data_IF_628175127711
#
_entry.id   IF_628175127711
#
_cell.length_a   1.000
_cell.length_b   1.000
_cell.length_c   1.000
_cell.angle_alpha   90.00
_cell.angle_beta   90.00
_cell.angle_gamma   90.00
#
_symmetry.space_group_name_H-M   'P 1'
#
loop_
_entity.id
_entity.type
_entity.pdbx_description
1 polymer ?
#
# COMPACT_ATOMS: atom_id res chain seq x y z
N UNK A 1 -46.88 39.02 -21.47
CA UNK A 1 -46.49 40.91 -21.51
C UNK A 1 -44.95 41.25 -20.70
N UNK A 2 -44.55 41.49 -21.17
CA UNK A 2 -42.74 41.90 -20.94
C UNK A 2 -42.32 40.81 -20.95
N UNK A 3 -41.25 41.63 -21.61
CA UNK A 3 -40.03 41.89 -21.72
C UNK A 3 -38.73 41.50 -20.56
N UNK A 4 -37.49 41.46 -20.99
CA UNK A 4 -36.81 41.47 -21.97
C UNK A 4 -35.41 41.67 -22.17
N UNK A 5 -34.52 41.61 -22.83
CA UNK A 5 -33.25 42.27 -22.68
C UNK A 5 -32.11 41.08 -22.50
N UNK A 6 -31.18 40.58 -23.34
CA UNK A 6 -30.03 40.42 -23.01
C UNK A 6 -28.68 41.60 -22.77
N UNK A 7 -27.72 41.64 -22.45
CA UNK A 7 -26.66 41.93 -22.84
C UNK A 7 -24.96 41.01 -22.49
N UNK A 8 -24.52 40.65 -23.72
CA UNK A 8 -23.04 40.87 -23.91
C UNK A 8 -22.05 40.86 -23.17
N UNK A 9 -21.12 40.03 -23.55
CA UNK A 9 -19.11 40.26 -22.90
C UNK A 9 -18.67 41.36 -23.29
N UNK A 10 -17.81 41.52 -22.53
CA UNK A 10 -16.21 42.60 -23.31
C UNK A 10 -15.48 41.48 -23.67
N UNK A 11 -14.56 42.07 -24.50
CA UNK A 11 -13.46 41.71 -24.82
C UNK A 11 -12.38 42.34 -24.68
N UNK A 12 -11.34 41.90 -25.06
CA UNK A 12 -9.41 42.23 -24.33
C UNK A 12 -8.65 43.66 -24.85
N UNK A 13 -7.84 44.40 -24.09
CA UNK A 13 -7.28 44.98 -24.57
C UNK A 13 -5.63 44.96 -24.62
N UNK A 14 -4.70 44.63 -25.75
CA UNK A 14 -3.27 45.21 -25.49
C UNK A 14 -2.95 46.42 -24.91
N UNK A 15 -1.27 46.38 -24.72
CA UNK A 15 -0.66 47.23 -24.51
C UNK A 15 1.16 47.25 -24.82
N UNK A 16 1.13 48.19 -25.65
CA UNK A 16 2.57 47.98 -26.03
C UNK A 16 3.46 48.21 -25.05
N UNK A 17 5.13 48.51 -25.22
CA UNK A 17 5.80 48.10 -25.76
C UNK A 17 7.27 48.26 -25.56
N UNK A 18 8.52 48.03 -26.36
CA UNK A 18 9.55 48.83 -26.69
C UNK A 18 10.79 47.89 -25.54
N UNK A 19 11.62 47.68 -26.21
CA UNK A 19 13.61 47.70 -26.56
C UNK A 19 14.32 47.89 -25.41
N UNK A 20 14.98 47.12 -24.98
CA UNK A 20 16.45 47.59 -24.90
C UNK A 20 17.42 46.32 -25.30
N UNK A 21 18.91 46.56 -25.73
CA UNK A 21 19.99 45.71 -26.33
C UNK A 21 21.07 45.15 -25.08
N UNK A 22 21.89 44.72 -25.86
CA UNK A 22 22.47 44.20 -24.75
C UNK A 22 23.87 44.41 -25.14
N UNK A 23 25.11 45.02 -23.51
CA UNK A 23 25.76 44.74 -23.73
C UNK A 23 27.43 44.05 -23.33
N UNK A 24 28.14 43.77 -23.90
CA UNK A 24 29.50 43.07 -23.35
C UNK A 24 30.83 43.71 -23.63
N UNK A 25 31.41 43.33 -22.66
CA UNK A 25 32.73 43.88 -22.29
C UNK A 25 33.83 42.69 -21.98
N UNK A 26 34.87 42.90 -22.62
CA UNK A 26 35.89 41.65 -22.78
C UNK A 26 37.27 42.04 -21.47
N UNK A 27 38.04 41.18 -21.45
CA UNK A 27 39.28 40.89 -20.98
C UNK A 27 39.99 42.69 -20.47
N UNK A 28 40.60 42.30 -19.27
CA UNK A 28 42.43 42.30 -19.09
C UNK A 28 42.66 42.84 -17.43
N UNK A 29 43.47 42.11 -16.83
CA UNK A 29 44.83 41.43 -16.46
C UNK A 29 45.69 42.62 -16.11
N UNK A 30 46.45 42.87 -15.13
CA UNK A 30 47.69 42.91 -14.83
C UNK A 30 47.65 43.84 -13.65
N UNK A 31 49.00 44.00 -13.05
CA UNK A 31 49.81 43.37 -12.08
C UNK A 31 50.51 44.02 -11.13
N UNK A 32 51.05 43.43 -10.10
CA UNK A 32 52.66 43.85 -9.53
C UNK A 32 52.19 44.44 -8.00
N UNK A 33 52.75 44.77 -6.77
CA UNK A 33 53.81 43.44 -6.46
C UNK A 33 53.96 44.46 -5.34
N UNK A 34 54.06 43.84 -3.43
CA UNK A 34 54.46 44.10 -2.70
C UNK A 34 54.44 43.70 -1.33
N UNK A 35 55.83 43.13 -0.71
CA UNK A 35 55.65 41.64 -0.04
C UNK A 35 57.10 41.59 1.30
N UNK A 36 57.77 41.40 2.10
CA UNK A 36 56.30 40.57 2.72
C UNK A 36 56.40 41.75 4.52
N UNK A 37 57.02 40.84 5.23
CA UNK A 37 57.84 39.73 5.83
C UNK A 37 57.19 39.06 7.31
N UNK A 38 57.67 37.57 7.65
CA UNK A 38 57.89 36.84 8.90
C UNK A 38 56.42 36.98 9.96
N UNK A 39 56.40 35.90 10.81
CA UNK A 39 56.28 34.79 10.56
C UNK A 39 55.56 33.94 11.50
N UNK A 40 54.60 32.86 11.88
CA UNK A 40 54.92 31.36 10.64
C UNK A 40 54.61 29.80 10.94
N UNK A 41 54.18 29.08 10.29
CA UNK A 41 53.87 27.66 10.63
C UNK A 41 52.41 27.49 11.17
N UNK A 42 51.43 26.40 10.86
CA UNK A 42 51.79 25.41 10.28
C UNK A 42 50.85 24.91 9.35
N UNK A 43 51.01 24.97 7.90
CA UNK A 43 49.68 23.90 6.84
C UNK A 43 49.77 22.93 7.34
N UNK A 44 48.47 22.35 7.26
CA UNK A 44 48.39 20.46 7.35
C UNK A 44 46.70 20.25 6.70
N UNK A 45 46.91 20.56 5.58
CA UNK A 45 46.04 19.62 4.55
C UNK A 45 46.33 18.76 3.92
N UNK A 46 45.34 17.89 4.29
CA UNK A 46 45.72 15.90 4.12
C UNK A 46 45.01 16.04 2.26
N UNK A 47 46.20 15.60 1.73
CA UNK A 47 46.05 15.41 0.06
C UNK A 47 45.73 14.05 0.21
N UNK A 48 44.29 14.46 -0.04
CA UNK A 48 43.01 12.86 -0.33
C UNK A 48 43.79 12.12 -1.71
N UNK A 49 44.33 10.90 -2.00
CA UNK A 49 44.71 10.41 -2.89
C UNK A 49 43.91 9.75 -4.37
N UNK A 50 44.33 10.59 -5.44
CA UNK A 50 43.27 10.08 -6.74
C UNK A 50 43.80 8.54 -6.88
N UNK A 51 42.90 7.55 -6.40
CA UNK A 51 42.98 5.86 -6.17
C UNK A 51 41.70 5.55 -7.31
N UNK A 52 41.93 5.63 -8.43
CA UNK A 52 41.05 4.78 -9.34
C UNK A 52 41.13 3.23 -8.81
N UNK A 53 40.10 2.95 -7.85
CA UNK A 53 39.71 1.82 -7.43
C UNK A 53 38.79 1.21 -8.94
N UNK A 54 39.34 0.40 -9.80
CA UNK A 54 38.28 -0.03 -10.45
C UNK A 54 37.70 -1.22 -9.81
N UNK A 55 36.28 -0.92 -9.50
CA UNK A 55 35.10 -1.40 -9.05
C UNK A 55 34.81 -2.90 -9.59
N UNK A 56 35.72 -3.80 -9.31
CA UNK A 56 35.28 -5.15 -10.16
C UNK A 56 34.22 -5.72 -9.68
N UNK A 57 32.61 -6.26 -10.53
CA UNK A 57 31.03 -6.67 -9.73
C UNK A 57 31.63 -8.01 -9.47
N UNK A 58 31.12 -7.92 -8.05
CA UNK A 58 31.36 -9.14 -7.04
C UNK A 58 31.17 -10.43 -7.63
N UNK A 59 32.24 -10.86 -8.25
CA UNK A 59 31.77 -12.55 -8.58
C UNK A 59 31.29 -13.74 -7.05
N UNK A 60 30.02 -13.57 -7.53
CA UNK A 60 30.06 -15.12 -6.48
C UNK A 60 30.68 -16.44 -7.09
N UNK A 61 30.75 -16.74 -5.66
CA UNK A 61 31.65 -17.83 -6.09
C UNK A 61 31.14 -19.30 -6.69
N UNK A 62 31.92 -20.11 -7.86
CA UNK A 62 31.23 -20.90 -8.29
C UNK A 62 31.14 -22.04 -7.45
N UNK A 63 29.91 -22.81 -7.21
CA UNK A 63 29.76 -24.06 -6.74
C UNK A 63 30.08 -24.49 -7.73
N UNK A 64 31.61 -25.85 -6.95
CA UNK A 64 32.07 -27.18 -6.88
C UNK A 64 30.85 -28.19 -7.03
N UNK A 65 30.46 -28.88 -8.23
CA UNK A 65 29.85 -30.06 -8.04
C UNK A 65 30.41 -31.16 -7.38
N UNK A 66 30.11 -31.27 -6.31
CA UNK A 66 30.48 -32.73 -5.72
C UNK A 66 30.06 -33.62 -6.61
N UNK A 67 30.74 -34.57 -6.37
CA UNK A 67 30.71 -35.83 -7.13
C UNK A 67 29.65 -37.04 -6.51
N UNK A 68 28.75 -37.63 -7.35
CA UNK A 68 28.22 -38.39 -6.56
C UNK A 68 28.66 -39.93 -6.02
N UNK A 69 27.92 -39.88 -5.00
CA UNK A 69 28.02 -41.19 -4.54
C UNK A 69 26.69 -41.84 -3.66
N UNK A 70 26.30 -42.79 -4.86
CA UNK A 70 24.56 -43.23 -4.66
C UNK A 70 24.90 -44.56 -3.84
N UNK A 71 23.22 -44.69 -2.74
CA UNK A 71 22.90 -46.35 -2.14
C UNK A 71 21.03 -45.51 -3.01
N UNK A 72 20.89 -46.81 -3.14
CA UNK A 72 19.30 -46.98 -3.86
C UNK A 72 18.42 -48.10 -2.69
N UNK A 73 17.36 -47.86 -2.62
CA UNK A 73 16.12 -48.24 -1.61
C UNK A 73 14.53 -47.71 -1.89
N UNK A 74 14.31 -48.28 -2.98
CA UNK A 74 13.33 -49.35 -3.43
C UNK A 74 12.27 -49.69 -2.09
N UNK A 75 11.24 -48.95 -2.41
CA UNK A 75 9.90 -49.42 -2.61
C UNK A 75 9.13 -48.78 -3.28
N UNK A 76 8.08 -49.47 -4.55
CA UNK A 76 7.09 -49.99 -4.50
C UNK A 76 5.78 -49.42 -4.51
N UNK A 77 5.41 -49.44 -5.83
CA UNK A 77 4.05 -50.31 -6.35
C UNK A 77 2.98 -50.59 -5.71
N UNK A 78 1.75 -49.79 -6.13
CA UNK A 78 1.34 -49.62 -7.99
C UNK A 78 0.19 -48.65 -7.57
N UNK A 79 -0.57 -48.56 -8.76
CA UNK A 79 -1.41 -48.47 -9.10
C UNK A 79 -1.99 -47.55 -10.59
N UNK A 80 -1.88 -48.21 -11.99
CA UNK A 80 -2.08 -47.32 -12.75
C UNK A 80 -3.69 -47.29 -13.01
N UNK A 81 -4.25 -46.00 -13.15
CA UNK A 81 -5.79 -45.95 -13.39
C UNK A 81 -6.10 -45.23 -14.26
N UNK A 82 -6.42 -45.15 -15.60
CA UNK A 82 -6.91 -44.83 -16.57
C UNK A 82 -7.80 -43.48 -16.51
N UNK A 83 -6.96 -42.10 -17.24
CA UNK A 83 -8.16 -40.98 -18.23
C UNK A 83 -9.65 -40.76 -17.41
N UNK A 84 -9.46 -39.37 -17.10
CA UNK A 84 -10.44 -38.48 -17.03
C UNK A 84 -9.60 -37.15 -16.76
N UNK A 85 -10.16 -36.31 -17.74
CA UNK A 85 -9.72 -34.69 -17.65
C UNK A 85 -11.42 -34.91 -17.33
N UNK A 86 -11.91 -34.11 -15.86
CA UNK A 86 -12.24 -33.15 -15.37
C UNK A 86 -11.74 -31.83 -15.73
N UNK A 87 -12.75 -30.92 -16.34
CA UNK A 87 -12.30 -29.93 -16.23
C UNK A 87 -12.71 -29.55 -14.77
N UNK A 88 -11.45 -29.28 -14.11
CA UNK A 88 -11.55 -28.42 -12.34
C UNK A 88 -12.29 -27.18 -12.78
N UNK A 89 -13.49 -27.05 -12.35
CA UNK A 89 -14.22 -25.88 -12.04
C UNK A 89 -13.70 -25.15 -11.31
N UNK A 90 -12.81 -23.98 -11.67
CA UNK A 90 -12.59 -22.61 -11.05
C UNK A 90 -13.54 -22.00 -10.02
N UNK A 91 -13.72 -22.40 -8.62
CA UNK A 91 -14.26 -22.31 -8.13
C UNK A 91 -15.29 -20.40 -7.76
N UNK A 92 -16.10 -20.62 -8.36
CA UNK A 92 -16.80 -19.00 -8.75
C UNK A 92 -17.38 -18.97 -7.04
N UNK A 93 -16.12 -18.77 -6.28
CA UNK A 93 -16.19 -17.73 -4.77
C UNK A 93 -16.79 -16.52 -5.22
N UNK A 94 -18.07 -15.77 -4.44
CA UNK A 94 -18.49 -14.84 -4.55
C UNK A 94 -17.22 -13.81 -4.51
N UNK A 95 -16.86 -12.90 -5.25
CA UNK A 95 -16.07 -12.03 -5.78
C UNK A 95 -16.04 -11.17 -4.33
N UNK A 96 -15.80 -11.15 -3.24
CA UNK A 96 -14.88 -9.78 -2.34
C UNK A 96 -13.92 -8.98 -3.38
N UNK A 97 -14.49 -7.82 -3.59
CA UNK A 97 -13.89 -6.53 -4.15
C UNK A 97 -12.69 -6.35 -3.35
N UNK A 98 -12.63 -6.91 -2.08
CA UNK A 98 -11.48 -6.41 -1.10
C UNK A 98 -10.43 -7.10 -1.32
N UNK A 99 -9.38 -7.91 -1.50
CA UNK A 99 -8.04 -8.49 -1.27
C UNK A 99 -8.06 -8.55 0.64
N UNK A 100 -7.68 -9.45 0.91
CA UNK A 100 -7.57 -9.79 2.74
C UNK A 100 -6.14 -10.25 3.00
N UNK A 101 -5.69 -9.96 3.93
CA UNK A 101 -4.68 -10.18 5.16
C UNK A 101 -4.69 -11.33 5.28
N UNK A 102 -5.40 -12.36 5.76
CA UNK A 102 -5.63 -13.77 5.31
C UNK A 102 -4.98 -14.09 4.00
N UNK A 103 -5.59 -13.62 2.89
CA UNK A 103 -4.99 -14.55 1.51
C UNK A 103 -3.83 -14.51 1.07
N UNK A 104 -3.54 -12.85 1.79
CA UNK A 104 -1.98 -12.73 1.78
C UNK A 104 -0.69 -13.54 2.45
N UNK A 105 -1.62 -14.63 3.80
CA UNK A 105 -0.72 -15.37 4.61
C UNK A 105 -0.79 -16.63 3.90
N UNK A 106 -2.17 -16.93 3.04
CA UNK A 106 -2.39 -18.42 2.67
C UNK A 106 -1.27 -18.47 1.24
N UNK A 107 -1.25 -17.18 0.72
CA UNK A 107 0.34 -17.01 -0.46
C UNK A 107 1.54 -17.44 0.31
N UNK A 108 1.88 -16.85 0.89
CA UNK A 108 2.83 -16.30 1.98
C UNK A 108 3.40 -18.02 2.38
N UNK A 109 2.53 -18.67 2.81
CA UNK A 109 2.58 -20.20 3.22
C UNK A 109 2.47 -21.17 2.37
N UNK A 110 2.90 -20.82 0.79
CA UNK A 110 3.16 -21.92 -0.13
C UNK A 110 4.68 -22.27 -0.11
N UNK A 111 4.76 -23.68 -0.74
CA UNK A 111 6.54 -24.51 -0.90
C UNK A 111 6.99 -23.31 -2.03
N UNK A 112 8.21 -22.74 -1.08
CA UNK A 112 8.89 -21.60 -2.15
C UNK A 112 9.98 -22.62 -3.06
N UNK A 113 9.90 -23.69 -3.48
CA UNK A 113 11.01 -24.85 -4.24
C UNK A 113 10.48 -24.52 -5.50
N UNK A 114 9.31 -23.69 -6.53
CA UNK A 114 9.29 -23.63 -7.80
C UNK A 114 9.48 -22.00 -7.87
N UNK A 115 9.19 -22.32 -9.56
CA UNK A 115 9.28 -20.98 -10.15
C UNK A 115 7.86 -20.51 -10.08
N UNK A 116 6.97 -19.45 -9.21
CA UNK A 116 5.91 -18.58 -9.61
C UNK A 116 5.63 -17.92 -11.05
N UNK A 117 4.83 -17.62 -11.99
CA UNK A 117 4.54 -16.63 -12.80
C UNK A 117 3.65 -15.69 -11.86
N UNK A 118 3.64 -15.06 -11.38
CA UNK A 118 2.87 -13.58 -11.01
C UNK A 118 2.92 -12.44 -11.84
N UNK A 119 1.24 -12.52 -12.13
CA UNK A 119 1.19 -10.83 -13.52
C UNK A 119 -0.09 -10.14 -13.02
N UNK A 120 0.34 -9.34 -12.85
CA UNK A 120 -0.66 -7.86 -12.23
C UNK A 120 -1.07 -7.20 -13.75
N UNK A 121 -2.24 -7.06 -13.53
CA UNK A 121 -3.09 -6.47 -14.72
C UNK A 121 -3.82 -5.52 -14.44
N UNK A 122 -4.01 -3.75 -15.00
CA UNK A 122 -4.60 -2.72 -15.21
C UNK A 122 -5.59 -3.51 -15.81
N UNK A 123 -6.79 -3.07 -15.22
CA UNK A 123 -8.29 -3.15 -15.85
C UNK A 123 -9.16 -2.15 -15.33
N UNK A 124 -8.34 -0.88 -15.54
CA UNK A 124 -9.14 0.64 -15.79
C UNK A 124 -9.75 1.02 -16.75
N UNK A 125 -11.04 1.41 -17.24
CA UNK A 125 -11.64 1.32 -17.98
C UNK A 125 -11.18 1.67 -19.90
N UNK A 126 -9.85 2.35 -19.50
CA UNK A 126 -9.26 3.11 -20.94
C UNK A 126 -8.78 1.38 -21.43
N UNK A 127 -7.86 0.77 -20.35
CA UNK A 127 -7.17 -0.10 -20.33
C UNK A 127 -8.24 -1.62 -20.82
N UNK A 128 -9.37 -1.25 -20.36
CA UNK A 128 -9.93 -2.50 -20.92
C UNK A 128 -10.79 -1.96 -21.87
N UNK A 129 -11.03 -1.02 -22.80
CA UNK A 129 -11.52 -0.46 -23.94
C UNK A 129 -10.26 -1.30 -25.20
N UNK A 130 -8.86 -0.20 -24.90
CA UNK A 130 -8.25 -0.49 -25.95
C UNK A 130 -7.45 -2.11 -25.61
N UNK A 131 -7.10 -2.67 -24.64
CA UNK A 131 -6.78 -4.12 -24.50
C UNK A 131 -5.16 -4.05 -24.13
N UNK A 132 -5.02 -2.86 -24.11
CA UNK A 132 -3.48 -2.43 -23.78
C UNK A 132 -2.12 -3.40 -22.73
N UNK A 133 -3.41 -3.47 -21.83
CA UNK A 133 -2.51 -4.60 -21.20
C UNK A 133 -2.20 -6.26 -21.98
N UNK A 134 -3.09 -6.72 -23.26
CA UNK A 134 -2.79 -7.96 -23.76
C UNK A 134 -1.16 -7.42 -24.35
N UNK A 135 -1.29 -5.95 -24.59
CA UNK A 135 0.09 -6.00 -25.53
C UNK A 135 1.51 -6.06 -24.72
N UNK A 136 1.86 -5.33 -23.50
CA UNK A 136 2.29 -5.60 -22.59
C UNK A 136 2.47 -7.53 -21.79
N UNK A 137 1.78 -7.84 -21.64
CA UNK A 137 1.58 -9.57 -20.97
C UNK A 137 2.76 -10.04 -22.49
N UNK A 138 2.37 -9.81 -23.77
CA UNK A 138 2.68 -10.34 -24.79
C UNK A 138 3.92 -10.36 -24.82
N UNK A 139 4.98 -8.98 -24.93
CA UNK A 139 6.13 -8.61 -24.62
C UNK A 139 7.00 -9.41 -23.98
N UNK A 140 6.28 -8.89 -21.98
CA UNK A 140 6.85 -9.80 -21.11
C UNK A 140 7.14 -11.24 -20.84
N UNK A 141 6.05 -11.92 -20.99
CA UNK A 141 6.13 -13.03 -21.58
C UNK A 141 7.33 -14.07 -22.99
N UNK A 142 7.52 -12.91 -23.95
CA UNK A 142 8.39 -13.39 -24.82
C UNK A 142 9.78 -13.12 -24.45
N UNK A 143 9.84 -11.99 -23.25
CA UNK A 143 11.26 -11.30 -22.82
C UNK A 143 11.65 -12.42 -21.55
N UNK A 144 10.82 -13.00 -21.04
CA UNK A 144 11.23 -13.88 -19.62
C UNK A 144 11.29 -15.55 -20.53
N UNK A 145 10.62 -16.06 -21.65
CA UNK A 145 10.64 -16.94 -22.13
C UNK A 145 12.26 -17.26 -23.12
N UNK A 146 13.03 -16.25 -22.91
CA UNK A 146 14.79 -16.02 -23.04
C UNK A 146 15.30 -16.37 -21.68
N UNK A 147 14.75 -16.30 -20.78
CA UNK A 147 15.48 -16.45 -19.51
C UNK A 147 15.18 -18.11 -19.13
N UNK A 148 14.18 -18.91 -19.86
CA UNK A 148 14.26 -19.92 -19.08
C UNK A 148 14.91 -20.90 -20.06
N UNK A 149 15.65 -22.05 -19.79
CA UNK A 149 16.75 -22.65 -20.56
C UNK A 149 16.03 -24.07 -21.36
N UNK A 150 16.41 -23.88 -22.39
CA UNK A 150 15.64 -24.63 -23.30
C UNK A 150 15.49 -25.97 -23.56
N UNK A 151 14.19 -27.08 -24.01
CA UNK A 151 14.12 -28.17 -23.67
C UNK A 151 14.20 -28.80 -22.60
N UNK A 152 14.12 -27.89 -21.31
CA UNK A 152 13.94 -28.44 -20.00
C UNK A 152 12.34 -28.63 -19.82
N UNK A 153 12.11 -29.69 -18.62
CA UNK A 153 10.66 -29.54 -17.89
C UNK A 153 10.39 -27.87 -17.33
N UNK A 154 11.43 -27.01 -17.37
CA UNK A 154 10.70 -25.76 -17.02
C UNK A 154 10.26 -25.21 -17.89
N UNK A 155 11.22 -25.33 -19.14
CA UNK A 155 10.33 -24.70 -20.35
C UNK A 155 8.68 -25.04 -20.81
N UNK A 156 8.68 -26.13 -19.79
CA UNK A 156 7.41 -27.14 -20.61
C UNK A 156 6.17 -26.24 -19.58
N UNK A 157 7.00 -26.13 -17.87
CA UNK A 157 5.82 -25.48 -17.28
C UNK A 157 5.36 -23.99 -17.64
N UNK A 158 6.41 -23.21 -17.45
CA UNK A 158 6.53 -22.05 -18.02
C UNK A 158 5.44 -21.47 -18.97
N UNK A 159 5.75 -22.44 -20.11
CA UNK A 159 4.53 -22.21 -20.94
C UNK A 159 3.09 -22.72 -20.85
N UNK A 160 3.08 -23.68 -20.45
CA UNK A 160 1.81 -24.08 -19.07
C UNK A 160 1.16 -23.05 -18.52
N UNK A 161 2.27 -22.31 -17.96
CA UNK A 161 1.46 -20.72 -16.58
C UNK A 161 1.07 -20.28 -17.59
N UNK A 162 1.62 -20.27 -19.07
CA UNK A 162 1.56 -18.53 -19.94
C UNK A 162 0.07 -19.04 -20.21
N UNK A 163 -0.34 -20.49 -20.65
CA UNK A 163 -1.53 -20.82 -21.25
C UNK A 163 -2.58 -20.35 -20.17
N UNK A 164 -2.66 -21.24 -19.12
CA UNK A 164 -3.31 -20.56 -18.03
C UNK A 164 -3.30 -19.06 -17.94
N UNK A 165 -2.55 -18.35 -17.77
CA UNK A 165 -2.83 -16.96 -18.24
C UNK A 165 -4.02 -16.58 -18.96
N UNK A 166 -3.35 -16.56 -20.43
CA UNK A 166 -3.77 -16.67 -21.21
C UNK A 166 -5.24 -16.79 -21.51
N UNK A 167 -5.72 -17.88 -20.57
CA UNK A 167 -6.86 -18.49 -20.69
C UNK A 167 -8.04 -17.63 -19.38
N UNK A 168 -7.47 -17.28 -18.91
CA UNK A 168 -7.93 -16.89 -17.52
C UNK A 168 -8.07 -15.23 -18.50
N UNK A 169 -7.57 -14.65 -18.68
CA UNK A 169 -7.61 -13.50 -19.44
C UNK A 169 -8.62 -13.10 -20.48
N UNK A 170 -8.66 -14.21 -21.49
CA UNK A 170 -9.58 -14.17 -22.26
C UNK A 170 -10.94 -14.85 -21.91
N UNK A 171 -11.14 -15.45 -21.05
CA UNK A 171 -12.40 -16.18 -20.35
C UNK A 171 -13.10 -15.85 -19.19
N UNK A 172 -12.47 -15.17 -18.03
CA UNK A 172 -12.51 -15.33 -16.91
C UNK A 172 -12.49 -13.75 -16.26
N UNK A 173 -11.89 -12.98 -16.97
CA UNK A 173 -11.98 -11.62 -16.12
C UNK A 173 -12.77 -10.91 -15.48
N UNK A 174 -12.76 -10.31 -14.22
CA UNK A 174 -14.39 -10.01 -13.47
C UNK A 174 -14.63 -8.42 -14.24
N UNK A 175 -16.16 -8.91 -14.27
CA UNK A 175 -16.69 -7.48 -14.97
C UNK A 175 -16.93 -6.42 -14.51
N UNK A 176 -16.51 -6.25 -13.44
CA UNK A 176 -15.79 -5.17 -11.82
C UNK A 176 -14.63 -5.46 -11.66
N UNK A 177 -14.49 -3.78 -10.94
CA UNK A 177 -12.57 -4.13 -10.49
C UNK A 177 -11.98 -3.51 -11.37
N UNK A 178 -10.93 -2.69 -10.97
CA UNK A 178 -9.77 -2.01 -11.84
C UNK A 178 -8.53 -2.73 -11.83
N UNK A 179 -8.20 -3.97 -11.52
CA UNK A 179 -6.81 -4.49 -11.70
C UNK A 179 -7.16 -6.15 -11.11
N UNK A 180 -6.58 -6.80 -11.70
CA UNK A 180 -6.16 -7.91 -10.92
C UNK A 180 -4.68 -8.68 -11.18
N UNK A 181 -4.38 -9.65 -9.69
CA UNK A 181 -3.56 -9.94 -9.69
C UNK A 181 -3.67 -11.50 -9.94
N UNK A 182 -2.53 -12.34 -10.61
CA UNK A 182 -2.68 -13.49 -11.01
C UNK A 182 -1.49 -14.40 -10.22
N UNK A 183 -1.35 -15.35 -9.73
CA UNK A 183 -0.34 -16.47 -9.67
C UNK A 183 -0.35 -17.90 -10.34
N UNK A 184 0.69 -17.95 -10.89
CA UNK A 184 0.50 -19.10 -11.05
C UNK A 184 1.86 -20.16 -11.60
N UNK A 185 1.56 -21.46 -10.19
CA UNK A 185 2.67 -22.30 -10.13
C UNK A 185 2.43 -23.87 -10.87
N UNK A 186 2.74 -24.07 -11.96
CA UNK A 186 1.59 -25.61 -12.86
C UNK A 186 2.29 -26.77 -12.32
N UNK A 187 3.86 -26.76 -11.17
CA UNK A 187 4.03 -28.15 -10.77
C UNK A 187 3.28 -28.32 -9.62
N UNK A 188 2.41 -27.71 -8.81
CA UNK A 188 1.98 -27.45 -7.73
C UNK A 188 0.59 -27.54 -7.93
N UNK A 189 0.05 -27.52 -9.21
CA UNK A 189 -1.46 -27.88 -10.00
C UNK A 189 -1.84 -26.55 -9.25
N UNK A 190 -1.56 -25.24 -9.21
CA UNK A 190 -1.75 -23.99 -8.47
C UNK A 190 -2.09 -22.84 -9.36
N UNK A 191 -3.24 -22.06 -9.51
CA UNK A 191 -3.66 -21.09 -10.07
C UNK A 191 -4.19 -20.38 -8.88
N UNK A 192 -4.22 -18.92 -8.57
CA UNK A 192 -5.12 -18.08 -8.16
C UNK A 192 -4.95 -17.13 -9.14
N UNK A 193 -6.45 -16.11 -8.65
CA UNK A 193 -6.83 -14.98 -9.42
C UNK A 193 -7.75 -13.83 -8.65
N UNK A 194 -7.36 -12.72 -7.91
CA UNK A 194 -7.60 -11.55 -7.54
C UNK A 194 -8.22 -10.63 -7.78
N UNK A 195 -9.47 -10.45 -8.22
CA UNK A 195 -9.57 -8.95 -8.50
C UNK A 195 -9.78 -7.88 -7.13
N UNK A 196 -9.31 -6.53 -7.76
CA UNK A 196 -9.30 -5.17 -6.59
C UNK A 196 -9.88 -4.50 -7.26
N UNK A 197 -10.10 -3.37 -6.23
CA UNK A 197 -10.98 -1.87 -6.56
C UNK A 197 -9.89 -1.11 -7.53
N UNK A 198 -8.79 -1.15 -7.33
CA UNK A 198 -7.03 -0.31 -7.52
C UNK A 198 -6.64 -1.01 -8.77
N UNK A 199 -6.21 0.07 -9.10
CA UNK A 199 -4.94 -0.19 -10.55
C UNK A 199 -4.02 -0.52 -10.53
N UNK A 200 -3.17 -1.69 -10.72
CA UNK A 200 -2.04 -2.34 -11.19
C UNK A 200 -1.41 -1.18 -12.15
N UNK A 201 0.20 -1.87 -11.95
CA UNK A 201 1.03 -1.61 -13.28
C UNK A 201 0.96 -3.10 -13.92
N UNK A 202 0.71 -2.83 -15.57
CA UNK A 202 0.35 -4.50 -16.02
C UNK A 202 2.13 -4.78 -16.41
N UNK A 203 2.25 -6.00 -15.50
CA UNK A 203 3.34 -6.61 -15.17
C UNK A 203 3.35 -8.12 -14.86
N UNK A 204 4.61 -9.08 -15.26
CA UNK A 204 4.51 -10.54 -15.27
C UNK A 204 6.34 -10.27 -14.27
N UNK A 205 6.28 -10.95 -13.43
CA UNK A 205 7.50 -11.94 -12.72
C UNK A 205 7.52 -13.28 -12.61
N UNK A 206 9.23 -13.14 -12.53
CA UNK A 206 8.53 -14.94 -12.83
C UNK A 206 10.16 -15.21 -11.51
N UNK A 207 9.68 -15.69 -10.19
CA UNK A 207 10.24 -15.91 -8.97
C UNK A 207 10.18 -17.61 -8.43
N UNK A 208 10.85 -17.81 -7.86
CA UNK A 208 10.19 -18.86 -6.94
C UNK A 208 9.55 -19.26 -6.02
N UNK A 209 8.77 -17.69 -5.48
CA UNK A 209 8.12 -17.05 -4.29
C UNK A 209 7.17 -16.54 -5.36
N UNK A 210 5.49 -16.34 -4.78
CA UNK A 210 4.66 -15.74 -5.37
C UNK A 210 5.12 -14.02 -5.21
N UNK A 211 5.23 -13.15 -6.07
CA UNK A 211 5.70 -11.74 -6.13
C UNK A 211 4.44 -11.15 -5.46
N UNK A 212 4.41 -10.89 -4.27
CA UNK A 212 2.76 -9.93 -3.47
C UNK A 212 3.15 -9.11 -3.18
N UNK A 213 3.65 -8.04 -3.40
CA UNK A 213 4.16 -6.93 -3.47
C UNK A 213 3.01 -5.84 -3.75
N UNK A 214 2.96 -5.64 -5.22
CA UNK A 214 1.52 -4.85 -5.03
C UNK A 214 0.26 -4.92 -4.52
N UNK A 215 0.02 -6.73 -4.00
CA UNK A 215 -1.36 -6.96 -3.80
C UNK A 215 -1.18 -6.74 -2.57
N UNK A 216 -0.26 -6.65 -1.31
CA UNK A 216 -0.04 -6.21 -0.34
C UNK A 216 -0.45 -5.26 0.16
N UNK A 217 0.39 -4.16 -0.85
CA UNK A 217 -0.20 -2.78 -0.71
C UNK A 217 -1.47 -2.34 -0.89
N UNK A 218 -1.94 -3.01 -1.56
CA UNK A 218 -3.53 -3.15 -1.88
C UNK A 218 -4.65 -3.20 -0.64
N UNK A 219 -3.61 -4.77 0.22
CA UNK A 219 -4.16 -4.83 1.20
C UNK A 219 -4.15 -3.67 2.59
N UNK A 220 -2.96 -3.25 2.38
CA UNK A 220 -2.11 -2.13 3.15
C UNK A 220 -2.95 -0.85 3.24
N UNK A 221 -3.57 -0.27 1.88
CA UNK A 221 -4.00 0.84 1.51
C UNK A 221 -5.28 1.22 2.52
N UNK A 222 -6.24 0.17 2.59
CA UNK A 222 -7.40 -0.01 2.85
C UNK A 222 -7.08 -0.27 4.23
N UNK A 223 -6.98 1.27 5.30
CA UNK A 223 -7.35 1.47 6.72
C UNK A 223 -8.43 1.15 7.33
N UNK A 224 -8.91 -0.37 7.58
CA UNK A 224 -9.97 -0.89 8.22
C UNK A 224 -10.45 -0.95 9.57
N UNK A 225 -11.87 -0.23 9.72
CA UNK A 225 -11.80 0.27 11.11
C UNK A 225 -13.02 -0.69 11.21
N UNK A 226 -13.02 -1.11 12.64
CA UNK A 226 -14.07 -2.21 13.36
C UNK A 226 -15.07 -1.49 14.14
N UNK A 227 -16.31 -1.14 14.34
CA UNK A 227 -17.05 -0.08 15.06
C UNK A 227 -18.00 -1.29 15.25
N UNK A 228 -18.10 -1.49 16.90
CA UNK A 228 -18.73 -2.50 17.34
C UNK A 228 -19.66 -1.68 18.72
N UNK A 229 -20.74 -1.62 18.14
CA UNK A 229 -22.12 -1.55 19.06
C UNK A 229 -22.56 -2.32 19.37
N UNK A 230 -22.25 -2.23 20.81
CA UNK A 230 -22.56 -3.25 21.69
C UNK A 230 -23.41 -2.88 23.50
N UNK A 231 -24.32 -3.71 23.44
CA UNK A 231 -25.74 -3.70 24.74
C UNK A 231 -25.56 -4.75 25.28
N UNK A 232 -26.77 -5.26 26.02
CA UNK A 232 -26.43 -5.85 27.37
C UNK A 232 -26.67 -7.32 26.74
N UNK A 233 -27.29 -7.42 25.82
CA UNK A 233 -28.18 -8.54 24.52
C UNK A 233 -28.23 -8.29 23.55
N UNK A 234 -27.74 -7.72 22.99
CA UNK A 234 -27.55 -7.03 21.49
C UNK A 234 -26.01 -6.63 20.82
N UNK A 235 -25.50 -6.51 19.69
CA UNK A 235 -24.32 -6.54 19.34
C UNK A 235 -24.38 -6.25 17.81
N UNK A 236 -23.67 -5.08 17.38
CA UNK A 236 -23.52 -5.47 15.81
C UNK A 236 -22.19 -5.03 15.18
N UNK A 237 -21.59 -5.42 14.28
CA UNK A 237 -20.03 -5.28 14.41
C UNK A 237 -20.06 -4.76 12.85
N UNK A 238 -19.35 -3.65 12.36
CA UNK A 238 -19.21 -3.01 11.24
C UNK A 238 -17.93 -2.46 10.78
N UNK A 239 -17.64 -2.79 9.04
CA UNK A 239 -16.52 -2.19 9.23
C UNK A 239 -16.71 -1.16 8.31
N UNK A 240 -15.46 -0.05 8.23
CA UNK A 240 -15.86 1.66 8.12
C UNK A 240 -14.42 1.84 7.26
N UNK A 241 -15.10 2.76 6.10
CA UNK A 241 -12.60 2.87 5.55
C UNK A 241 -12.73 4.79 5.33
N UNK A 242 -12.12 5.44 6.27
CA UNK A 242 -12.05 6.78 6.19
C UNK A 242 -12.06 7.38 4.34
N UNK A 243 -11.63 6.48 3.84
CA UNK A 243 -11.71 6.73 2.25
C UNK A 243 -12.88 6.91 1.29
N UNK A 244 -13.62 6.36 1.46
CA UNK A 244 -14.88 6.09 1.35
C UNK A 244 -15.77 6.04 2.71
N UNK A 245 -16.72 7.20 2.64
CA UNK A 245 -17.58 7.64 3.48
C UNK A 245 -19.07 6.92 3.55
N UNK A 246 -19.07 6.16 2.37
CA UNK A 246 -20.00 4.88 1.86
C UNK A 246 -20.16 3.72 2.21
N UNK A 247 -18.74 3.44 1.51
CA UNK A 247 -18.13 2.03 2.14
C UNK A 247 -18.47 1.23 3.99
N UNK A 248 -19.95 0.83 3.96
CA UNK A 248 -20.36 0.34 5.45
C UNK A 248 -20.50 -0.86 5.32
N UNK A 249 -20.17 -1.95 5.79
CA UNK A 249 -20.71 -3.22 5.76
C UNK A 249 -21.06 -3.71 7.03
N UNK A 250 -22.31 -4.05 7.72
CA UNK A 250 -22.44 -5.26 8.51
C UNK A 250 -21.69 -6.32 8.45
N UNK A 251 -20.76 -6.29 9.15
CA UNK A 251 -20.39 -7.53 9.34
C UNK A 251 -20.86 -9.29 10.25
N UNK A 252 -21.06 -8.52 10.82
CA UNK A 252 -21.73 -9.44 11.89
C UNK A 252 -23.26 -8.96 12.96
N UNK A 253 -24.63 -9.31 13.32
CA UNK A 253 -25.46 -9.28 14.50
C UNK A 253 -25.26 -10.31 14.71
N UNK A 254 -25.05 -10.41 16.51
CA UNK A 254 -25.13 -11.07 17.24
C UNK A 254 -26.82 -10.22 18.70
N UNK A 255 -27.33 -11.63 19.06
CA UNK A 255 -28.38 -11.46 20.15
C UNK A 255 -28.43 -12.10 20.95
N UNK A 256 -28.65 -11.89 22.14
CA UNK A 256 -29.03 -13.04 23.30
C UNK A 256 -29.67 -12.92 24.07
N UNK A 257 -30.39 -14.28 24.51
CA UNK A 257 -31.40 -13.39 25.69
C UNK A 257 -30.90 -13.32 27.16
N UNK A 258 -31.02 -12.42 27.65
CA UNK A 258 -30.55 -11.87 28.72
C UNK A 258 -31.70 -11.27 29.56
N UNK A 259 -31.98 -11.91 30.96
CA UNK A 259 -33.30 -11.37 31.71
C UNK A 259 -33.02 -9.68 31.96
N UNK A 260 -34.30 -9.09 31.63
CA UNK A 260 -34.56 -8.17 31.80
C UNK A 260 -34.44 -7.33 33.03
N UNK A 261 -34.13 -6.10 33.57
CA UNK A 261 -34.09 -5.08 34.57
C UNK A 261 -35.51 -4.85 35.19
N UNK A 262 -36.10 -5.95 35.80
CA UNK A 262 -37.20 -6.04 36.36
C UNK A 262 -37.33 -5.40 37.51
N UNK A 263 -37.76 -4.05 38.23
CA UNK A 263 -38.10 -3.44 38.95
C UNK A 263 -39.20 -3.78 39.45
N UNK A 264 -39.17 -5.12 40.28
CA UNK A 264 -40.32 -5.44 41.33
C UNK A 264 -39.78 -5.85 42.95
N UNK A 265 -40.09 -4.62 43.21
CA UNK A 265 -40.22 -5.08 44.79
C UNK A 265 -40.75 -6.03 45.47
N UNK A 266 -40.09 -6.82 46.55
CA UNK A 266 -41.41 -7.70 47.17
C UNK A 266 -40.37 -8.53 48.28
N UNK A 267 -40.30 -7.93 49.60
CA UNK A 267 -39.82 -8.81 50.63
C UNK A 267 -38.49 -9.41 51.00
N UNK A 268 -37.25 -9.68 49.74
CA UNK A 268 -36.24 -10.17 49.90
C UNK A 268 -35.32 -9.86 49.58
N UNK A 269 -34.67 -9.16 50.08
CA UNK A 269 -33.06 -8.52 49.47
C UNK A 269 -32.17 -9.95 48.88
N UNK A 270 -32.51 -10.94 49.21
CA UNK A 270 -31.63 -12.53 48.75
C UNK A 270 -31.58 -12.33 47.25
N UNK A 271 -32.87 -12.42 46.92
CA UNK A 271 -33.66 -12.81 45.51
C UNK A 271 -32.76 -12.08 45.12
N UNK A 272 -32.83 -10.59 44.58
CA UNK A 272 -32.73 -9.45 44.00
C UNK A 272 -30.79 -9.53 43.92
N UNK A 273 -30.31 -10.07 44.95
CA UNK A 273 -28.67 -10.14 44.89
C UNK A 273 -28.28 -11.72 43.85
N UNK A 274 -29.53 -12.58 43.94
CA UNK A 274 -28.86 -13.45 43.28
C UNK A 274 -29.10 -13.57 41.33
N UNK A 275 -30.19 -12.53 41.27
CA UNK A 275 -31.17 -12.24 39.98
C UNK A 275 -29.94 -11.31 39.22
N UNK A 276 -29.62 -10.33 39.84
CA UNK A 276 -28.81 -9.64 39.76
C UNK A 276 -26.85 -10.20 39.27
N UNK A 277 -26.56 -10.70 39.80
CA UNK A 277 -25.51 -11.79 39.95
C UNK A 277 -25.63 -12.64 38.39
N UNK A 278 -26.77 -13.81 38.33
CA UNK A 278 -27.43 -13.75 37.44
C UNK A 278 -27.43 -13.44 35.75
N UNK A 279 -28.22 -11.98 35.84
CA UNK A 279 -27.89 -11.28 34.65
C UNK A 279 -26.85 -11.02 34.29
N UNK A 280 -25.77 -10.63 35.19
CA UNK A 280 -24.60 -9.76 34.45
C UNK A 280 -23.78 -11.01 34.03
N UNK A 281 -23.74 -12.22 34.51
CA UNK A 281 -23.39 -13.90 34.15
C UNK A 281 -23.25 -13.68 32.32
N UNK A 282 -25.03 -13.62 32.20
CA UNK A 282 -25.65 -13.53 31.13
C UNK A 282 -25.19 -12.15 30.30
N UNK A 283 -24.84 -11.38 30.13
CA UNK A 283 -24.39 -10.13 30.16
C UNK A 283 -22.82 -10.54 29.59
N UNK A 284 -21.91 -11.01 31.19
CA UNK A 284 -20.76 -11.49 30.60
C UNK A 284 -20.31 -12.23 29.80
N UNK A 285 -21.57 -13.67 29.37
CA UNK A 285 -21.73 -14.50 28.24
C UNK A 285 -21.71 -14.01 27.20
N UNK A 286 -22.87 -12.72 26.59
CA UNK A 286 -22.89 -12.26 25.49
C UNK A 286 -21.73 -11.58 24.85
N UNK A 287 -21.10 -10.49 25.86
CA UNK A 287 -19.88 -9.70 25.59
C UNK A 287 -18.60 -10.78 25.06
N UNK A 288 -18.34 -11.39 25.96
CA UNK A 288 -17.62 -12.85 25.80
C UNK A 288 -17.60 -13.02 23.82
N UNK A 289 -19.03 -13.36 23.52
CA UNK A 289 -19.05 -13.80 21.98
C UNK A 289 -18.66 -13.08 20.71
N UNK A 290 -19.22 -11.49 21.62
CA UNK A 290 -18.73 -10.22 20.78
C UNK A 290 -17.22 -9.64 20.22
N UNK A 291 -16.40 -10.09 21.49
CA UNK A 291 -14.77 -10.25 21.65
C UNK A 291 -14.67 -11.17 20.36
N UNK A 292 -15.01 -12.41 20.90
CA UNK A 292 -14.51 -13.54 19.72
C UNK A 292 -14.86 -13.58 17.97
N UNK A 293 -15.91 -13.36 18.00
CA UNK A 293 -16.38 -12.11 16.44
C UNK A 293 -15.68 -11.40 16.45
N UNK A 294 -15.15 -10.34 17.31
CA UNK A 294 -14.59 -8.63 16.82
C UNK A 294 -13.12 -9.27 16.25
N UNK A 295 -12.41 -10.35 17.59
CA UNK A 295 -11.14 -11.05 17.14
C UNK A 295 -10.73 -11.93 15.87
N UNK A 296 -12.07 -12.71 15.33
CA UNK A 296 -12.20 -13.43 14.07
C UNK A 296 -11.88 -12.18 13.10
N UNK A 297 -13.01 -11.12 12.83
CA UNK A 297 -13.07 -10.30 12.02
C UNK A 297 -11.48 -9.66 12.03
N UNK A 298 -10.84 -9.18 13.21
CA UNK A 298 -9.53 -8.84 12.89
C UNK A 298 -8.52 -9.61 12.28
N UNK A 299 -8.80 -10.69 12.44
CA UNK A 299 -7.48 -11.59 11.71
C UNK A 299 -7.87 -11.63 10.92
N UNK A 300 -9.14 -11.47 9.86
CA UNK A 300 -9.47 -11.50 8.73
C UNK A 300 -9.32 -10.18 7.77
N UNK A 301 -9.71 -9.14 8.27
CA UNK A 301 -9.54 -7.92 7.71
C UNK A 301 -8.29 -6.84 8.12
N UNK A 302 -7.71 -7.57 9.49
CA UNK A 302 -6.72 -6.71 9.61
C UNK A 302 -7.02 -5.66 10.20
N UNK A 303 -7.82 -4.73 10.95
CA UNK A 303 -8.46 -3.43 11.54
C UNK A 303 -6.83 -2.42 12.03
N UNK A 304 -6.71 -1.54 11.20
CA UNK A 304 -6.66 -0.90 11.87
C UNK A 304 -6.80 -0.22 13.21
N UNK A 305 -8.07 0.06 13.75
CA UNK A 305 -8.41 0.56 14.54
C UNK A 305 -9.79 0.20 15.00
N UNK A 306 -10.22 0.06 16.08
CA UNK A 306 -11.57 0.02 16.43
C UNK A 306 -12.10 1.09 17.45
N UNK A 307 -13.43 1.09 16.99
CA UNK A 307 -14.26 2.02 17.82
C UNK A 307 -15.29 1.40 18.34
N UNK A 308 -15.60 1.53 19.87
CA UNK A 308 -16.40 0.89 20.85
C UNK A 308 -17.83 1.81 21.24
N UNK A 309 -18.92 1.24 20.72
CA UNK A 309 -20.04 2.14 20.95
C UNK A 309 -21.11 1.48 21.47
N UNK A 310 -21.72 2.32 22.53
CA UNK A 310 -22.99 1.58 23.28
C UNK A 310 -23.23 2.42 24.80
N UNK A 311 -23.40 1.30 26.03
CA UNK A 311 -23.25 2.18 27.46
C UNK A 311 -22.37 1.97 28.11
N UNK A 312 -22.01 3.54 28.70
CA UNK A 312 -20.73 3.07 29.67
C UNK A 312 -20.30 1.59 30.26
N UNK A 313 -21.22 0.92 30.87
CA UNK A 313 -21.19 -0.09 31.69
C UNK A 313 -20.80 -1.49 30.68
N UNK A 314 -21.49 -1.09 29.52
CA UNK A 314 -21.19 -2.32 28.55
C UNK A 314 -20.08 -2.41 27.91
N UNK A 315 -19.27 -0.85 27.87
CA UNK A 315 -18.59 -1.00 27.16
C UNK A 315 -17.35 -1.39 28.09
N UNK A 316 -17.37 -0.71 29.15
CA UNK A 316 -16.48 -0.85 30.14
C UNK A 316 -16.42 -2.53 30.49
N UNK A 317 -17.26 -3.54 30.41
CA UNK A 317 -17.23 -4.92 30.48
C UNK A 317 -16.41 -5.59 29.22
N UNK A 318 -17.42 -5.06 27.77
CA UNK A 318 -16.54 -5.45 26.92
C UNK A 318 -14.74 -5.48 26.72
N UNK A 319 -14.26 -3.89 27.18
CA UNK A 319 -13.16 -3.52 26.73
C UNK A 319 -12.18 -4.61 27.46
N UNK A 320 -12.76 -5.06 28.96
CA UNK A 320 -12.14 -6.16 29.76
C UNK A 320 -12.41 -7.89 29.12
N UNK A 321 -13.09 -8.17 28.87
CA UNK A 321 -12.88 -9.08 27.99
C UNK A 321 -12.47 -9.32 26.17
N UNK A 322 -12.72 -8.31 25.15
CA UNK A 322 -11.83 -7.82 24.18
C UNK A 322 -10.07 -8.90 24.72
N UNK A 323 -9.14 -9.74 23.96
CA UNK A 323 -8.18 -10.23 23.42
C UNK A 323 -7.68 -8.60 23.71
N UNK A 324 -6.53 -8.60 24.02
CA UNK A 324 -4.77 -7.45 24.77
C UNK A 324 -4.98 -7.18 22.91
N UNK A 325 -4.75 -7.73 21.77
CA UNK A 325 -4.26 -7.18 20.53
C UNK A 325 -5.38 -6.39 20.08
N UNK A 326 -6.60 -6.60 20.60
CA UNK A 326 -8.18 -5.13 20.27
C UNK A 326 -8.06 -4.23 21.33
N UNK A 327 -7.69 -4.98 22.75
CA UNK A 327 -7.62 -4.01 23.57
C UNK A 327 -6.75 -2.10 22.92
N UNK A 328 -5.71 -2.76 23.01
CA UNK A 328 -4.59 -2.27 22.19
C UNK A 328 -4.88 -0.86 20.72
N UNK A 329 -5.52 -1.85 19.62
CA UNK A 329 -6.74 -1.18 19.00
C UNK A 329 -7.54 0.19 19.16
N UNK A 330 -8.03 0.09 20.53
CA UNK A 330 -9.35 0.53 20.58
C UNK A 330 -9.05 2.15 20.65
N UNK A 331 -9.40 2.90 20.01
CA UNK A 331 -8.88 4.05 19.28
C UNK A 331 -9.96 5.59 19.92
N UNK A 332 -11.21 4.87 19.83
CA UNK A 332 -12.21 6.02 20.88
C UNK A 332 -13.44 4.97 21.19
N UNK A 333 -14.32 5.88 22.17
CA UNK A 333 -15.14 4.97 22.95
C UNK A 333 -16.65 5.71 22.63
N UNK A 334 -17.70 6.05 22.22
CA UNK A 334 -18.60 6.49 21.82
C UNK A 334 -20.22 6.43 22.79
N UNK A 335 -20.21 6.86 23.53
CA UNK A 335 -21.55 6.59 24.53
C UNK A 335 -22.87 7.17 23.63
N UNK A 336 -23.45 5.78 23.17
CA UNK A 336 -24.44 5.93 22.27
C UNK A 336 -26.05 6.13 23.54
N UNK A 337 -26.92 6.87 23.23
CA UNK A 337 -28.55 6.87 23.32
C UNK A 337 -29.07 6.24 22.58
N UNK A 338 -29.50 4.34 23.03
CA UNK A 338 -30.28 3.53 22.55
C UNK A 338 -30.61 3.36 21.31
N UNK A 339 -30.75 2.92 19.37
CA UNK A 339 -31.36 2.84 18.84
C UNK A 339 -31.04 3.53 17.47
N UNK A 340 -29.81 3.86 17.30
CA UNK A 340 -29.62 4.34 15.87
C UNK A 340 -29.36 3.99 14.86
N UNK A 341 -29.91 3.65 13.91
CA UNK A 341 -29.85 2.89 12.47
C UNK A 341 -28.59 3.27 11.66
N UNK A 342 -27.98 2.52 11.06
CA UNK A 342 -26.36 2.48 10.29
C UNK A 342 -25.90 3.81 10.08
N UNK A 343 -26.70 4.71 9.36
CA UNK A 343 -26.47 6.03 8.86
C UNK A 343 -26.10 7.08 10.00
N UNK A 344 -26.40 6.51 10.88
CA UNK A 344 -26.35 7.83 12.38
C UNK A 344 -25.89 7.41 13.41
N UNK A 345 -25.01 5.85 12.99
CA UNK A 345 -23.75 5.89 13.69
C UNK A 345 -22.65 5.93 13.11
N UNK A 346 -22.56 5.96 12.31
CA UNK A 346 -21.65 6.57 10.98
C UNK A 346 -21.23 8.17 11.04
N UNK A 347 -22.44 8.74 11.11
CA UNK A 347 -21.83 10.20 11.32
C UNK A 347 -21.47 10.55 12.87
N UNK A 348 -22.03 9.88 13.65
CA UNK A 348 -20.74 9.71 15.34
C UNK A 348 -19.56 9.48 15.11
N UNK A 349 -19.19 8.30 14.44
CA UNK A 349 -18.02 7.92 14.47
C UNK A 349 -16.80 8.16 13.37
N UNK A 350 -16.80 8.43 12.08
CA UNK A 350 -16.30 9.40 10.77
C UNK A 350 -15.13 10.44 11.47
N UNK A 351 -15.73 11.31 12.26
CA UNK A 351 -15.70 12.37 13.01
C UNK A 351 -14.75 12.10 14.20
N UNK A 352 -14.84 10.91 15.02
CA UNK A 352 -14.21 10.38 15.87
C UNK A 352 -12.75 9.76 15.03
N UNK A 353 -12.81 9.14 13.92
CA UNK A 353 -11.71 7.87 13.35
C UNK A 353 -11.15 9.50 12.24
N UNK A 354 -11.72 10.25 11.83
CA UNK A 354 -10.89 11.74 11.41
C UNK A 354 -9.93 12.52 12.27
N UNK A 355 -10.63 11.92 13.69
CA UNK A 355 -9.71 13.38 14.60
C UNK A 355 -8.66 12.61 14.87
N UNK A 356 -8.58 11.27 14.83
CA UNK A 356 -7.35 10.35 15.67
C UNK A 356 -6.50 10.41 14.18
N UNK A 357 -6.93 9.89 12.88
CA UNK A 357 -6.17 10.40 11.97
C UNK A 357 -5.10 11.38 11.74
N UNK A 358 -5.78 12.80 11.81
CA UNK A 358 -5.34 14.11 12.01
C UNK A 358 -4.07 14.05 13.25
N UNK A 359 -4.00 13.26 14.39
CA UNK A 359 -3.22 13.21 15.68
C UNK A 359 -2.36 12.47 15.16
N UNK A 360 -2.14 11.07 14.40
CA UNK A 360 -1.24 10.86 13.57
C UNK A 360 -0.43 11.25 12.57
N UNK A 361 -1.37 11.93 11.77
CA UNK A 361 -1.04 12.85 10.77
C UNK A 361 0.06 14.13 11.29
N UNK A 362 -0.41 14.50 12.31
CA UNK A 362 0.59 15.42 13.04
C UNK A 362 1.44 14.70 13.63
N UNK A 363 1.67 14.21 14.34
CA UNK A 363 2.68 13.31 14.91
C UNK A 363 4.04 13.20 13.97
N UNK A 364 3.45 12.14 12.60
CA UNK A 364 4.42 12.19 12.00
C UNK A 364 5.15 13.73 10.93
N UNK A 365 4.16 14.23 10.97
CA UNK A 365 5.01 15.68 10.67
C UNK A 365 5.38 16.26 11.97
N UNK A 366 5.33 16.36 13.02
CA UNK A 366 6.44 17.30 14.15
C UNK A 366 7.46 15.99 14.30
N UNK A 367 7.35 14.85 14.02
CA UNK A 367 8.87 14.08 14.06
C UNK A 367 9.50 15.03 12.53
N UNK A 368 8.79 14.55 11.57
CA UNK A 368 9.89 15.13 10.87
C UNK A 368 10.46 16.83 10.66
N UNK A 369 9.91 17.36 11.57
CA UNK A 369 10.20 18.69 11.69
C UNK A 369 11.17 18.75 12.30
N UNK A 370 11.24 17.64 13.20
CA UNK A 370 12.32 17.70 14.38
C UNK A 370 13.86 16.84 13.83
N UNK A 371 13.48 16.54 12.74
CA UNK A 371 14.27 15.58 12.17
C UNK A 371 15.52 16.52 10.99
N UNK A 372 14.30 16.97 10.27
CA UNK A 372 14.83 18.38 9.88
C UNK A 372 15.88 19.26 10.13
N UNK A 373 14.94 20.13 11.46
CA UNK A 373 15.89 20.91 12.61
C UNK A 373 17.26 20.45 12.89
N UNK A 374 17.34 19.45 12.75
CA UNK A 374 18.66 18.68 13.54
C UNK A 374 19.41 18.11 12.31
N UNK A 375 19.31 18.43 11.17
CA UNK A 375 19.81 17.66 9.91
C UNK A 375 20.04 16.20 9.99
N UNK A 376 18.69 15.21 10.56
CA UNK A 376 18.65 14.20 10.92
C UNK A 376 18.15 13.28 9.92
N UNK A 377 17.46 11.82 10.01
CA UNK A 377 16.71 11.30 9.44
C UNK A 377 15.40 11.57 8.47
N UNK A 378 15.51 13.04 7.90
CA UNK A 378 14.46 13.32 6.81
C UNK A 378 15.13 14.15 5.80
N UNK A 379 14.16 14.06 4.53
CA UNK A 379 14.39 14.75 3.61
C UNK A 379 13.06 15.59 3.25
N UNK A 380 13.35 16.94 2.58
CA UNK A 380 11.91 18.02 2.62
C UNK A 380 12.14 18.55 1.16
N UNK A 381 10.86 18.75 0.17
CA UNK A 381 10.60 19.23 -1.25
C UNK A 381 11.43 18.13 -2.02
N UNK A 382 10.59 18.10 -3.71
CA UNK A 382 11.20 17.58 -4.84
C UNK A 382 12.19 16.95 -4.90
N UNK A 383 13.33 17.62 -4.72
CA UNK A 383 14.48 16.76 -4.89
C UNK A 383 15.17 16.62 -4.32
N UNK A 384 15.02 17.16 -3.07
CA UNK A 384 15.74 15.58 -2.01
C UNK A 384 15.13 14.38 -1.59
N UNK A 385 13.72 14.49 -1.84
CA UNK A 385 12.60 13.11 -1.56
C UNK A 385 13.21 12.31 -2.52
N UNK A 386 13.29 12.72 -4.12
CA UNK A 386 13.79 12.17 -5.35
C UNK A 386 15.11 11.64 -5.46
N UNK A 387 16.24 12.70 -4.41
CA UNK A 387 17.43 11.74 -4.42
C UNK A 387 17.83 10.51 -3.61
N UNK A 388 16.53 10.70 -2.61
CA UNK A 388 16.61 9.50 -1.29
C UNK A 388 15.64 8.23 -1.40
N UNK A 389 14.85 8.70 -2.65
CA UNK A 389 14.21 7.73 -3.18
C UNK A 389 15.00 6.42 -4.25
N UNK A 390 15.91 7.61 -5.15
CA UNK A 390 16.68 6.78 -5.49
C UNK A 390 17.83 6.06 -5.41
N UNK A 391 18.17 6.89 -3.79
CA UNK A 391 19.53 6.09 -2.81
C UNK A 391 18.60 4.96 -2.23
N UNK A 392 17.03 4.48 -3.01
CA UNK A 392 16.86 3.42 -1.50
C UNK A 392 16.79 3.87 0.48
N UNK A 393 16.38 5.37 0.36
CA UNK A 393 17.03 5.96 2.03
C UNK A 393 15.75 6.47 2.55
N UNK A 394 14.30 6.81 1.84
CA UNK A 394 13.04 6.56 2.59
C UNK A 394 12.54 5.33 3.48
N UNK A 395 12.07 5.50 4.26
CA UNK A 395 11.44 4.84 5.31
C UNK A 395 9.79 5.34 4.72
N UNK A 396 9.38 6.38 4.97
CA UNK A 396 8.18 7.07 5.29
C UNK A 396 7.86 8.15 4.16
N UNK A 397 7.13 7.94 2.95
CA UNK A 397 6.97 9.39 2.00
C UNK A 397 5.54 10.24 2.29
N UNK A 398 5.59 11.25 2.68
CA UNK A 398 4.66 12.00 2.80
C UNK A 398 4.68 13.00 1.42
N UNK A 399 3.29 12.92 1.34
CA UNK A 399 2.49 13.23 0.12
C UNK A 399 1.38 14.03 0.26
N UNK A 400 1.29 15.55 -0.10
CA UNK A 400 0.00 16.19 0.37
C UNK A 400 -1.14 15.47 -1.13
N UNK A 401 -2.26 15.65 -0.37
CA UNK A 401 -3.37 15.35 -1.90
C UNK A 401 -3.46 15.86 -3.46
N UNK A 402 -3.21 17.18 -3.00
CA UNK A 402 -3.10 18.46 -3.91
C UNK A 402 -1.75 18.03 -4.56
N UNK A 403 -0.28 17.56 -4.32
CA UNK A 403 0.68 17.95 -4.98
C UNK A 403 0.86 17.45 -6.17
N UNK A 404 0.71 18.01 -6.79
CA UNK A 404 1.00 17.96 -8.94
C UNK A 404 2.15 18.34 -9.27
N UNK A 405 3.61 17.63 -9.19
CA UNK A 405 4.54 17.73 -9.72
C UNK A 405 4.82 17.24 -11.10
N UNK A 406 5.32 17.83 -11.93
CA UNK A 406 6.05 16.94 -13.24
C UNK A 406 7.44 16.66 -12.83
N UNK A 407 7.94 15.71 -13.39
CA UNK A 407 9.69 15.37 -13.44
C UNK A 407 9.77 14.35 -14.72
N UNK A 408 10.34 13.89 -15.28
CA UNK A 408 11.41 13.31 -15.73
C UNK A 408 11.87 11.92 -15.58
N UNK A 409 11.75 10.87 -16.29
CA UNK A 409 12.22 9.39 -15.71
C UNK A 409 13.00 8.91 -17.52
N UNK A 410 14.13 8.56 -17.16
CA UNK A 410 15.01 7.53 -18.25
C UNK A 410 13.97 6.37 -18.96
N UNK A 411 14.09 6.23 -19.71
CA UNK A 411 13.33 5.43 -20.76
C UNK A 411 14.33 3.78 -20.71
N UNK A 412 15.66 4.61 -20.39
CA UNK A 412 16.41 3.18 -20.51
C UNK A 412 17.25 2.70 -18.90
N UNK A 413 17.16 3.47 -17.99
CA UNK A 413 17.70 2.89 -16.77
C UNK A 413 16.68 3.37 -15.37
N UNK A 414 15.41 3.87 -15.92
CA UNK A 414 14.03 4.12 -14.74
C UNK A 414 14.92 5.23 -13.66
N UNK A 415 15.96 5.57 -13.71
CA UNK A 415 16.42 6.84 -13.21
C UNK A 415 15.08 8.11 -13.43
N UNK A 416 14.97 8.14 -11.93
CA UNK A 416 13.99 9.46 -11.91
C UNK A 416 14.52 10.69 -11.23
N UNK A 417 14.07 11.91 -11.81
CA UNK A 417 14.40 13.05 -11.99
C UNK A 417 13.68 14.35 -11.69
N UNK A 418 14.02 15.40 -11.22
CA UNK A 418 12.50 16.21 -10.84
C UNK A 418 12.92 17.42 -12.13
N UNK A 419 11.96 18.53 -12.20
CA UNK A 419 11.73 19.09 -13.75
C UNK A 419 12.78 20.14 -13.98
N UNK A 420 14.08 20.08 -12.95
CA UNK A 420 14.97 21.21 -12.96
C UNK A 420 16.00 20.40 -13.87
N UNK A 421 16.04 19.36 -13.43
CA UNK A 421 17.04 18.46 -14.42
C UNK A 421 17.10 18.97 -16.09
N UNK A 422 18.19 19.15 -16.54
CA UNK A 422 18.49 19.77 -17.93
C UNK A 422 17.30 18.76 -18.49
N UNK A 423 16.81 19.04 -19.97
CA UNK A 423 16.09 18.28 -21.01
C UNK A 423 16.95 18.10 -21.97
N UNK A 424 17.51 16.59 -21.89
CA UNK A 424 17.97 15.69 -23.20
C UNK A 424 18.66 14.45 -22.32
N UNK A 425 19.47 13.74 -22.33
CA UNK A 425 20.33 12.35 -22.30
C UNK A 425 20.26 12.26 -20.01
N UNK A 426 19.86 11.06 -20.51
CA UNK A 426 19.91 10.64 -19.03
C UNK A 426 21.18 11.07 -18.07
N UNK A 427 21.52 11.62 -16.85
CA UNK A 427 23.36 11.54 -17.02
C UNK A 427 24.40 10.44 -16.55
N UNK A 428 23.29 9.60 -16.42
CA UNK A 428 23.49 8.02 -15.53
C UNK A 428 23.80 7.46 -16.68
N UNK A 429 23.47 7.75 -17.91
CA UNK A 429 23.84 5.95 -18.99
C UNK A 429 23.19 6.88 -20.35
N UNK A 430 22.62 8.46 -20.45
CA UNK A 430 22.64 8.72 -21.66
C UNK A 430 21.76 8.43 -22.57
N UNK A 431 20.52 7.56 -21.46
CA UNK A 431 19.31 6.93 -22.45
C UNK A 431 18.06 8.04 -22.73
N UNK A 432 17.23 8.33 -23.50
CA UNK A 432 16.15 9.32 -23.03
C UNK A 432 15.68 9.41 -21.67
N UNK A 433 14.73 11.00 -21.67
CA UNK A 433 14.25 11.37 -20.59
C UNK A 433 12.58 11.68 -21.31
N UNK A 434 11.71 10.98 -20.81
CA UNK A 434 10.61 10.88 -20.92
C UNK A 434 10.17 12.08 -19.79
N UNK A 435 8.55 12.85 -19.97
CA UNK A 435 8.35 13.77 -18.80
C UNK A 435 7.28 12.76 -18.15
N UNK A 436 6.84 12.73 -16.77
CA UNK A 436 6.30 11.96 -16.45
C UNK A 436 5.49 12.37 -15.16
N UNK A 437 4.25 12.53 -14.40
CA UNK A 437 3.71 12.64 -12.97
C UNK A 437 4.86 12.51 -11.82
N UNK A 438 5.37 13.37 -11.33
CA UNK A 438 6.23 12.75 -10.31
C UNK A 438 5.63 12.18 -8.90
N UNK A 439 4.58 12.88 -8.71
CA UNK A 439 3.37 12.39 -7.19
C UNK A 439 3.44 10.86 -7.74
N UNK A 440 3.01 10.27 -9.19
CA UNK A 440 3.01 9.00 -9.42
C UNK A 440 4.26 8.20 -9.22
N UNK A 441 5.37 8.85 -9.75
CA UNK A 441 6.35 8.10 -9.98
C UNK A 441 7.23 8.00 -8.51
N UNK A 442 6.99 8.92 -7.60
CA UNK A 442 7.57 8.96 -6.11
C UNK A 442 6.79 7.80 -5.41
N UNK A 443 5.42 8.19 -5.52
CA UNK A 443 4.41 7.26 -4.27
C UNK A 443 4.61 5.39 -5.27
N UNK A 444 5.29 5.60 -6.47
CA UNK A 444 5.52 3.87 -7.07
C UNK A 444 6.78 3.77 -6.37
N UNK A 445 8.20 4.34 -6.48
CA UNK A 445 9.23 3.68 -6.25
C UNK A 445 9.32 3.47 -4.59
N UNK A 446 8.61 4.41 -3.74
CA UNK A 446 8.48 4.07 -2.62
C UNK A 446 8.10 2.97 -2.09
N UNK A 447 6.74 2.26 -2.98
CA UNK A 447 6.28 1.31 -2.45
C UNK A 447 7.49 -0.05 -2.88
N UNK A 448 7.87 0.24 -4.34
CA UNK A 448 8.67 -0.71 -4.63
C UNK A 448 9.79 -1.23 -3.91
N UNK A 449 10.42 -0.05 -2.78
CA UNK A 449 11.32 -0.01 -2.10
C UNK A 449 11.01 -0.15 -0.65
N UNK A 450 9.63 -1.03 -0.05
CA UNK A 450 9.07 -0.95 0.93
C UNK A 450 8.57 -0.08 1.65
N UNK A 451 8.84 1.17 1.41
CA UNK A 451 8.75 2.22 2.27
C UNK A 451 6.93 2.55 2.13
N UNK A 452 6.53 3.06 3.39
CA UNK A 452 5.28 3.25 3.67
C UNK A 452 5.01 4.66 3.07
N UNK A 453 3.49 5.02 2.53
CA UNK A 453 3.17 6.43 1.83
C UNK A 453 1.66 7.01 2.86
N UNK A 454 2.27 7.41 3.22
CA UNK A 454 1.07 8.69 3.92
C UNK A 454 0.56 9.61 2.59
N UNK A 455 -0.53 10.02 2.47
CA UNK A 455 -1.11 10.82 1.87
C UNK A 455 -2.12 11.87 2.96
N UNK A 456 -1.21 12.97 2.86
CA UNK A 456 -2.00 14.01 3.99
C UNK A 456 -3.07 14.59 3.35
N UNK A 457 -4.10 15.08 4.54
CA UNK A 457 -4.88 15.99 4.34
C UNK A 457 -4.51 17.64 3.37
N UNK A 458 -5.92 17.60 3.10
CA UNK A 458 -5.45 19.28 2.20
C UNK A 458 -5.27 20.44 3.09
N UNK A 459 -4.56 21.63 3.31
CA UNK A 459 -4.24 21.77 4.28
C UNK A 459 -3.48 21.75 4.97
N UNK A 460 -2.22 20.57 4.87
CA UNK A 460 -1.22 20.06 5.66
C UNK A 460 -0.55 20.85 6.43
N UNK A 461 0.81 20.59 7.05
CA UNK A 461 2.00 21.35 7.29
C UNK A 461 2.87 21.75 6.10
N UNK A 462 2.64 20.25 5.60
CA UNK A 462 3.47 19.63 4.63
C UNK A 462 3.53 20.72 3.30
N UNK A 463 2.50 21.14 2.64
CA UNK A 463 2.50 22.26 2.17
C UNK A 463 3.45 23.42 2.18
N UNK A 464 4.41 23.67 3.33
CA UNK A 464 5.12 24.29 4.06
C UNK A 464 6.91 24.23 3.58
N UNK A 465 7.28 22.84 2.91
CA UNK A 465 7.63 22.04 2.05
C UNK A 465 7.78 21.48 1.06
N UNK A 466 6.47 22.24 0.30
CA UNK A 466 6.54 21.91 -1.25
C UNK A 466 5.82 20.84 -1.49
N UNK A 467 4.77 20.46 -0.45
CA UNK A 467 3.82 19.68 -0.39
C UNK A 467 4.45 17.60 -0.69
N UNK A 468 6.21 17.95 -0.45
CA UNK A 468 6.00 16.62 -0.20
C UNK A 468 7.74 16.39 0.65
N UNK A 469 8.09 15.30 1.31
CA UNK A 469 8.93 15.23 2.34
C UNK A 469 8.84 13.66 2.67
N UNK A 470 10.57 13.13 2.91
CA UNK A 470 10.23 11.83 3.66
C UNK A 470 10.73 12.12 4.98
N UNK A 471 10.51 10.78 5.94
CA UNK A 471 11.21 10.26 6.34
C UNK A 471 12.42 9.39 6.28
N UNK A 472 13.74 9.32 6.74
CA UNK A 472 14.77 8.30 6.24
C UNK A 472 15.12 7.41 7.00
N UNK A 473 15.28 5.83 6.74
CA UNK A 473 15.53 4.86 7.26
C UNK A 473 17.30 4.79 8.01
N UNK A 474 18.22 5.55 7.12
CA UNK A 474 19.97 6.16 7.53
C UNK A 474 20.39 7.15 6.37
#
# INVERSE_FOLDING_TARGET
>A
MGAGQQPRRPQERRATGSNAKPCSCQHQRQTHCGVPPQDGSVCGTPCIPTTHAKIQPYRAPALVPTRTDGRAARAGRDLAGKQAWVAATIPRRRCSALATASELQDLLALDNSFPFLSVYLDLGPQSRATRAYEVVLRKRFAALARLVEQGTEDEALYWQGVRQVWEYVRNSLPETGRGVAIFVAPRLSFFHARAVGERFETQVVLDQAPYLQPLAHVVEEHEHHLVIEARSDQAAIYMVHLRDERAVSKLAELESNVPGKTAKGGFEGWSQKRFQLHRRDHVLRHLKKVADVAAALDSQYNAVGVVLVGQDQTISELQRVLPQRLQQKVIAVGAEPSGLGDGALLRRVLPLLQLEKRRAEKATLDRLTEELGRGGLAAAGAEAVTAALVQGRVDTLLLDRNFQASGRQCTQCSALMTPEAQAGQCPYCGGELEEVELSERLTRLAREQGAEVEIMGPGSELERFGGVAALLRY
#
